data_IF_979245081796
#
_entry.id   IF_979245081796
#
_cell.length_a   1.000
_cell.length_b   1.000
_cell.length_c   1.000
_cell.angle_alpha   90.00
_cell.angle_beta   90.00
_cell.angle_gamma   90.00
#
_symmetry.space_group_name_H-M   'P 1'
#
loop_
_entity.id
_entity.type
_entity.pdbx_description
1 polymer ?
#
# COMPACT_ATOMS: atom_id res chain seq x y z
N UNK A 1 21.55 -19.30 -48.83
CA UNK A 1 20.90 -18.79 -47.28
C UNK A 1 20.06 -17.44 -47.77
N UNK A 2 19.08 -17.67 -47.59
CA UNK A 2 18.15 -16.67 -47.55
C UNK A 2 18.17 -15.80 -46.32
N UNK A 3 18.04 -14.53 -46.52
CA UNK A 3 18.48 -13.44 -45.30
C UNK A 3 17.46 -13.58 -44.56
N UNK A 4 17.42 -13.65 -43.29
CA UNK A 4 16.51 -12.99 -42.39
C UNK A 4 15.60 -11.92 -42.54
N UNK A 5 16.31 -11.47 -43.07
CA UNK A 5 15.06 -9.71 -43.49
C UNK A 5 14.20 -9.89 -44.92
N UNK A 6 15.10 -10.80 -45.42
CA UNK A 6 13.88 -11.26 -46.84
C UNK A 6 12.73 -11.70 -46.08
N UNK A 7 12.71 -12.89 -45.45
CA UNK A 7 11.93 -13.64 -44.68
C UNK A 7 10.79 -12.97 -43.81
N UNK A 8 11.37 -11.67 -43.26
CA UNK A 8 10.78 -10.96 -42.97
C UNK A 8 9.79 -10.07 -43.48
N UNK A 9 10.95 -9.23 -44.78
CA UNK A 9 10.30 -8.79 -45.64
C UNK A 9 8.47 -9.57 -46.16
N UNK A 10 8.84 -10.75 -46.29
CA UNK A 10 7.62 -11.46 -47.20
C UNK A 10 6.51 -11.20 -46.33
N UNK A 11 7.37 -11.77 -44.70
CA UNK A 11 5.91 -11.74 -43.53
C UNK A 11 5.44 -10.15 -43.84
N UNK A 12 5.42 -9.48 -43.87
CA UNK A 12 4.95 -8.04 -43.72
C UNK A 12 4.38 -7.89 -44.99
N UNK A 13 4.16 -8.15 -45.78
CA UNK A 13 3.74 -8.02 -47.34
C UNK A 13 2.48 -9.05 -46.80
N UNK A 14 2.33 -9.99 -46.26
CA UNK A 14 0.98 -10.77 -46.12
C UNK A 14 0.05 -10.44 -44.99
N UNK A 15 0.66 -9.20 -43.88
CA UNK A 15 0.14 -8.87 -43.15
C UNK A 15 -0.54 -7.54 -43.57
N UNK A 16 -1.77 -8.10 -43.79
CA UNK A 16 -3.40 -6.92 -44.34
C UNK A 16 -3.04 -6.15 -42.87
N UNK A 17 -3.79 -4.45 -43.25
CA UNK A 17 -3.40 -3.68 -42.59
C UNK A 17 -4.78 -3.55 -41.33
N UNK A 18 -3.86 -3.36 -40.35
CA UNK A 18 -5.37 -3.52 -39.33
C UNK A 18 -6.59 -2.61 -39.34
N UNK A 19 -7.45 -3.05 -38.84
CA UNK A 19 -9.06 -2.96 -38.77
C UNK A 19 -8.98 -1.93 -37.97
N UNK A 20 -8.66 -1.45 -37.16
CA UNK A 20 -8.67 -0.56 -36.90
C UNK A 20 -7.69 0.24 -36.17
N UNK A 21 -8.11 1.70 -36.28
CA UNK A 21 -7.01 2.75 -36.47
C UNK A 21 -6.62 3.18 -35.01
N UNK A 22 -5.62 3.59 -34.65
CA UNK A 22 -5.23 3.95 -32.74
C UNK A 22 -6.18 4.92 -32.50
N UNK A 23 -6.84 6.04 -33.43
CA UNK A 23 -7.74 7.44 -33.04
C UNK A 23 -8.79 6.00 -32.64
N UNK A 24 -9.30 5.34 -32.57
CA UNK A 24 -10.95 4.17 -32.83
C UNK A 24 -10.73 4.57 -30.67
N UNK A 25 -9.32 3.72 -30.71
CA UNK A 25 -9.09 3.45 -29.08
C UNK A 25 -9.02 4.41 -27.79
N UNK A 26 -8.49 6.18 -28.41
CA UNK A 26 -8.10 6.84 -27.89
C UNK A 26 -9.95 7.53 -27.83
N UNK A 27 -10.23 7.49 -28.80
CA UNK A 27 -12.29 8.05 -29.23
C UNK A 27 -12.75 7.81 -27.69
N UNK A 28 -12.83 6.37 -27.60
CA UNK A 28 -13.47 5.46 -26.65
C UNK A 28 -13.24 5.83 -25.12
N UNK A 29 -11.88 6.13 -25.17
CA UNK A 29 -11.24 5.99 -23.44
C UNK A 29 -12.02 7.82 -23.45
N UNK A 30 -11.76 8.49 -24.64
CA UNK A 30 -12.09 9.94 -24.29
C UNK A 30 -13.42 9.78 -23.96
N UNK A 31 -14.91 9.05 -24.53
CA UNK A 31 -16.21 8.78 -24.39
C UNK A 31 -16.69 8.42 -22.58
N UNK A 32 -15.74 7.83 -22.14
CA UNK A 32 -15.94 7.08 -20.83
C UNK A 32 -15.58 8.34 -19.54
N UNK A 33 -14.54 9.21 -19.69
CA UNK A 33 -14.03 10.22 -19.30
C UNK A 33 -15.32 11.13 -18.90
N UNK A 34 -15.64 11.92 -20.06
CA UNK A 34 -16.83 12.20 -20.37
C UNK A 34 -18.54 11.92 -19.57
N UNK A 35 -18.57 10.61 -20.05
CA UNK A 35 -19.18 10.10 -19.00
C UNK A 35 -19.76 10.04 -17.42
N UNK A 36 -18.12 9.79 -16.92
CA UNK A 36 -17.70 9.95 -15.76
C UNK A 36 -18.03 11.59 -15.18
N UNK A 37 -17.67 12.47 -16.25
CA UNK A 37 -18.14 14.14 -15.20
C UNK A 37 -19.24 14.64 -15.36
N UNK A 38 -20.04 13.54 -16.22
CA UNK A 38 -21.88 13.61 -16.47
C UNK A 38 -22.47 13.40 -15.03
N UNK A 39 -21.84 12.30 -14.65
CA UNK A 39 -22.42 11.59 -13.32
C UNK A 39 -21.83 12.39 -12.02
N UNK A 40 -20.95 13.18 -12.05
CA UNK A 40 -20.80 13.63 -10.55
C UNK A 40 -21.36 15.63 -10.43
N UNK A 41 -22.46 15.53 -10.96
CA UNK A 41 -23.23 16.96 -11.29
C UNK A 41 -24.87 16.96 -10.83
N UNK A 42 -25.16 16.05 -10.26
CA UNK A 42 -26.69 15.45 -10.04
C UNK A 42 -26.89 15.24 -8.31
N UNK A 43 -26.74 15.83 -7.34
CA UNK A 43 -27.19 15.65 -6.03
C UNK A 43 -26.97 17.04 -5.28
N UNK A 44 -27.83 17.28 -6.21
CA UNK A 44 -29.37 18.09 -5.40
C UNK A 44 -28.87 18.92 -3.55
N UNK A 45 -29.59 20.07 -3.45
CA UNK A 45 -29.60 20.84 -2.64
C UNK A 45 -30.55 20.47 -1.12
N UNK A 46 -30.59 20.10 -0.16
CA UNK A 46 -31.52 21.10 0.56
C UNK A 46 -31.17 21.54 1.71
N UNK A 47 -32.17 22.74 2.64
CA UNK A 47 -31.77 23.59 3.08
C UNK A 47 -32.67 23.25 4.74
N UNK A 48 -31.87 23.95 5.94
CA UNK A 48 -32.20 25.10 6.85
C UNK A 48 -31.61 24.76 8.04
N UNK A 49 -31.11 25.58 8.99
CA UNK A 49 -30.87 27.34 9.57
C UNK A 49 -30.84 27.49 10.76
N UNK A 50 -30.62 28.43 11.17
CA UNK A 50 -30.59 29.26 12.52
C UNK A 50 -29.77 28.79 13.15
N UNK A 51 -29.00 30.50 14.12
CA UNK A 51 -28.37 30.25 14.97
C UNK A 51 -27.27 31.05 15.46
N UNK A 52 -27.68 32.77 15.07
CA UNK A 52 -26.62 33.22 15.57
C UNK A 52 -26.55 33.81 17.01
N UNK A 53 -24.90 34.20 16.99
CA UNK A 53 -24.23 35.21 18.18
C UNK A 53 -22.87 35.69 17.67
N UNK A 54 -23.40 37.09 18.37
CA UNK A 54 -22.74 37.79 17.18
C UNK A 54 -21.19 38.85 18.65
N UNK A 55 -19.88 38.55 17.89
CA UNK A 55 -18.83 39.23 18.47
C UNK A 55 -18.46 39.79 20.02
N UNK A 56 -17.58 40.44 20.00
CA UNK A 56 -15.85 40.29 19.57
C UNK A 56 -14.76 41.05 20.84
N UNK A 57 -13.15 40.14 20.28
CA UNK A 57 -12.47 40.76 20.78
C UNK A 57 -10.96 40.97 20.24
N UNK A 58 -10.47 42.09 19.81
CA UNK A 58 -9.16 42.71 19.73
C UNK A 58 -7.67 41.54 19.58
N UNK A 59 -6.90 41.59 19.07
CA UNK A 59 -5.74 42.23 18.55
C UNK A 59 -4.65 41.58 18.94
N UNK A 60 -3.17 41.83 18.37
CA UNK A 60 -1.91 41.33 19.33
C UNK A 60 -1.04 40.42 18.16
N UNK A 61 -0.25 41.65 17.04
CA UNK A 61 0.84 41.39 16.35
C UNK A 61 1.32 39.50 16.07
N UNK A 62 1.94 39.65 14.78
CA UNK A 62 2.40 38.43 13.88
C UNK A 62 4.28 38.31 14.21
N UNK A 63 4.23 37.17 15.22
CA UNK A 63 5.82 37.01 14.57
C UNK A 63 6.03 35.50 15.14
N UNK A 64 6.95 34.98 13.85
CA UNK A 64 6.75 33.20 13.90
C UNK A 64 7.30 32.44 15.24
N UNK A 65 6.25 31.89 15.93
CA UNK A 65 6.85 31.23 17.02
C UNK A 65 6.65 29.55 16.78
N UNK A 66 7.39 28.80 16.92
CA UNK A 66 7.48 27.65 17.08
C UNK A 66 6.28 26.92 17.36
N UNK A 67 5.45 26.10 16.80
CA UNK A 67 4.21 25.98 17.74
C UNK A 67 4.80 24.32 18.38
N UNK A 68 5.44 23.81 19.59
CA UNK A 68 5.76 22.75 20.19
C UNK A 68 4.54 22.42 20.53
N UNK A 69 2.88 21.73 20.72
CA UNK A 69 2.21 21.88 21.53
C UNK A 69 2.32 20.55 22.32
N UNK A 70 2.69 20.25 23.56
CA UNK A 70 2.13 19.13 24.80
C UNK A 70 1.42 20.46 26.01
N UNK A 71 0.08 19.86 25.71
CA UNK A 71 -0.06 20.29 27.40
C UNK A 71 -1.36 19.10 27.41
N UNK A 72 -1.62 18.83 29.06
CA UNK A 72 -2.53 17.71 29.41
C UNK A 72 -3.59 18.17 29.90
N UNK A 73 -4.40 17.15 30.10
CA UNK A 73 -5.78 17.45 30.81
C UNK A 73 -7.19 17.16 29.97
N UNK A 74 -7.82 16.44 30.78
CA UNK A 74 -8.77 14.97 30.19
C UNK A 74 -10.17 15.47 29.59
N UNK A 75 -10.91 14.65 27.98
CA UNK A 75 -11.99 14.67 27.95
C UNK A 75 -11.74 13.66 26.90
N UNK A 76 -12.43 12.44 27.13
CA UNK A 76 -12.95 11.05 26.34
C UNK A 76 -13.12 11.31 24.93
N UNK A 77 -13.15 11.83 24.04
CA UNK A 77 -14.13 11.74 23.01
C UNK A 77 -12.84 10.56 22.22
N UNK A 78 -13.20 9.82 21.59
CA UNK A 78 -12.72 8.82 21.08
C UNK A 78 -12.25 9.49 20.01
N UNK A 79 -11.33 9.94 19.80
CA UNK A 79 -10.25 10.37 18.42
C UNK A 79 -9.68 8.93 17.90
N UNK A 80 -9.56 8.65 16.65
CA UNK A 80 -8.68 7.43 16.04
C UNK A 80 -8.04 7.53 16.03
N UNK A 81 -7.34 8.42 16.79
CA UNK A 81 -5.57 8.76 17.26
C UNK A 81 -5.35 8.09 18.12
N UNK A 82 -5.97 7.62 19.16
CA UNK A 82 -6.00 6.54 20.34
C UNK A 82 -5.44 5.13 19.81
N UNK A 83 -6.55 4.61 19.03
CA UNK A 83 -6.26 3.13 18.39
C UNK A 83 -5.52 3.45 17.30
N UNK A 84 -5.15 4.51 16.95
CA UNK A 84 -3.48 3.85 15.81
C UNK A 84 -2.09 4.12 16.50
N UNK A 85 -2.06 4.96 17.64
CA UNK A 85 -1.29 5.17 18.54
C UNK A 85 -0.75 3.82 19.40
N UNK A 86 -2.23 3.30 19.66
CA UNK A 86 -2.31 1.68 20.23
C UNK A 86 -1.94 0.68 19.35
N UNK A 87 -1.91 0.45 18.18
CA UNK A 87 -1.31 -0.08 17.29
C UNK A 87 0.21 -0.24 16.93
N UNK A 88 0.62 1.10 16.61
CA UNK A 88 2.28 1.26 16.74
C UNK A 88 2.54 0.66 17.58
N UNK A 89 2.45 0.77 19.00
CA UNK A 89 2.98 0.70 19.94
C UNK A 89 2.92 -1.00 20.46
N UNK A 90 1.57 -1.30 20.10
CA UNK A 90 1.60 -3.12 20.20
C UNK A 90 2.74 -3.61 19.06
N UNK A 91 2.66 -3.27 17.69
CA UNK A 91 3.84 -3.22 17.26
C UNK A 91 4.99 -3.36 17.29
N UNK A 92 5.29 -2.27 18.34
CA UNK A 92 6.83 -2.14 19.03
C UNK A 92 6.70 -3.33 19.86
N UNK A 93 6.22 -3.32 20.37
CA UNK A 93 6.57 -4.12 21.33
C UNK A 93 6.26 -5.97 21.21
N UNK A 94 6.46 -6.22 19.71
CA UNK A 94 6.84 -7.32 19.66
C UNK A 94 8.06 -7.72 18.83
N UNK A 95 8.52 -6.56 18.20
CA UNK A 95 10.02 -6.54 17.70
C UNK A 95 10.90 -5.80 18.33
N UNK A 96 12.17 -6.46 18.11
CA UNK A 96 13.46 -6.46 18.54
C UNK A 96 13.61 -4.38 18.40
N UNK A 97 14.45 -3.96 19.42
CA UNK A 97 14.48 -2.59 19.75
C UNK A 97 15.20 -2.19 18.87
N UNK A 98 16.45 -2.74 18.18
CA UNK A 98 17.11 -2.19 17.32
C UNK A 98 16.23 -1.59 15.64
N UNK A 99 15.07 -1.93 15.49
CA UNK A 99 14.40 -1.93 14.53
C UNK A 99 14.01 -0.05 14.11
N UNK A 100 13.91 0.94 15.16
CA UNK A 100 13.73 2.16 15.02
C UNK A 100 12.26 2.60 16.11
N UNK A 101 12.24 3.87 16.00
CA UNK A 101 11.09 4.36 15.69
C UNK A 101 9.92 3.91 15.13
N UNK A 102 8.79 3.67 15.38
CA UNK A 102 7.53 3.41 14.72
C UNK A 102 6.24 4.08 15.48
N UNK A 103 5.87 4.48 13.64
CA UNK A 103 4.80 5.43 13.68
C UNK A 103 3.65 4.57 12.85
N UNK A 104 2.30 4.68 13.08
CA UNK A 104 1.29 4.38 11.98
C UNK A 104 1.57 5.56 11.13
N UNK A 105 1.26 5.41 10.07
CA UNK A 105 0.98 6.28 9.23
C UNK A 105 0.02 6.02 7.91
N UNK A 106 -0.21 6.75 7.04
CA UNK A 106 -1.66 6.41 5.64
C UNK A 106 -0.41 6.64 4.74
N UNK A 107 -0.03 5.36 3.99
CA UNK A 107 0.48 5.78 2.37
C UNK A 107 -0.20 6.64 1.09
N UNK A 108 -1.49 6.41 1.79
CA UNK A 108 -2.36 6.97 0.61
C UNK A 108 -2.44 8.63 1.10
N UNK A 109 -2.33 8.90 1.82
CA UNK A 109 -1.96 10.40 2.63
C UNK A 109 -0.54 10.86 1.62
N UNK A 110 0.69 9.76 1.89
CA UNK A 110 1.77 10.56 1.68
C UNK A 110 1.96 10.10 0.01
N UNK A 111 1.26 9.21 -0.41
CA UNK A 111 1.89 9.09 -1.71
C UNK A 111 0.53 9.90 -2.87
N UNK A 112 -0.55 9.42 -2.73
CA UNK A 112 -1.78 9.84 -3.22
C UNK A 112 -2.33 10.87 -2.91
N UNK A 113 -1.72 11.97 -2.30
CA UNK A 113 -2.40 13.28 -1.70
C UNK A 113 -3.63 13.05 -1.07
N UNK A 114 -4.02 11.89 -0.80
CA UNK A 114 -5.51 11.55 -0.27
C UNK A 114 -5.58 12.29 0.62
N UNK A 115 -7.16 12.83 1.11
CA UNK A 115 -7.32 13.28 2.44
C UNK A 115 -7.51 12.01 3.70
N UNK A 116 -6.76 12.25 4.91
CA UNK A 116 -7.52 11.34 5.93
C UNK A 116 -8.75 10.75 6.14
N UNK A 117 -9.77 11.29 5.33
CA UNK A 117 -11.05 10.30 4.98
C UNK A 117 -11.14 10.03 4.28
N UNK A 118 -10.45 10.09 3.25
CA UNK A 118 -10.21 9.33 1.94
C UNK A 118 -9.67 8.09 1.87
N UNK A 119 -8.04 7.83 3.09
CA UNK A 119 -7.53 7.31 3.25
C UNK A 119 -8.02 6.34 4.07
N UNK A 120 -8.94 6.02 4.76
CA UNK A 120 -9.81 5.04 5.80
C UNK A 120 -9.63 3.68 5.27
N UNK A 121 -8.97 3.02 5.81
CA UNK A 121 -9.33 1.84 5.30
C UNK A 121 -9.67 0.57 6.69
N UNK A 122 -11.02 -0.26 5.93
CA UNK A 122 -11.75 -1.23 6.81
C UNK A 122 -10.23 -2.52 6.87
N UNK A 123 -10.06 -2.16 8.01
CA UNK A 123 -8.74 -3.78 8.21
C UNK A 123 -9.77 -4.80 9.06
N UNK A 124 -8.73 -5.72 8.71
CA UNK A 124 -9.43 -7.29 9.20
C UNK A 124 -8.90 -7.39 10.38
N UNK A 125 -7.48 -7.41 10.41
CA UNK A 125 -6.16 -8.07 11.28
C UNK A 125 -6.15 -7.30 12.39
N UNK A 126 -6.13 -6.98 14.01
CA UNK A 126 -5.65 -6.23 14.88
C UNK A 126 -4.23 -5.62 15.22
N UNK A 127 -3.18 -5.57 13.70
CA UNK A 127 -1.90 -5.09 13.47
C UNK A 127 -2.40 -4.51 12.14
N UNK A 128 -3.27 -5.13 11.16
CA UNK A 128 -3.46 -4.74 9.86
C UNK A 128 -2.85 -2.75 9.75
N UNK A 129 -2.44 -2.35 8.97
CA UNK A 129 -2.32 -0.89 9.11
C UNK A 129 -0.64 -0.86 8.12
N UNK A 130 -0.46 0.65 7.69
CA UNK A 130 1.39 1.22 7.36
C UNK A 130 1.56 2.00 8.25
N UNK A 131 3.12 1.60 8.86
CA UNK A 131 3.76 1.80 9.68
C UNK A 131 4.97 2.22 8.90
N UNK A 132 5.42 3.66 9.58
CA UNK A 132 6.97 4.19 8.84
C UNK A 132 7.80 4.15 10.81
N UNK A 133 9.44 3.40 10.15
CA UNK A 133 9.94 3.26 10.75
C UNK A 133 11.50 4.16 10.34
N UNK A 134 11.70 4.55 11.59
CA UNK A 134 12.65 5.60 11.67
C UNK A 134 14.08 4.92 12.23
N UNK A 135 15.21 4.65 11.70
CA UNK A 135 16.21 4.62 12.50
C UNK A 135 17.18 5.30 11.16
N UNK A 136 18.55 5.64 12.10
CA UNK A 136 19.96 6.48 11.37
C UNK A 136 19.50 7.20 10.63
N UNK A 137 18.29 8.40 10.71
CA UNK A 137 18.21 9.22 9.99
C UNK A 137 17.22 8.89 8.58
N UNK A 138 16.95 7.51 8.35
CA UNK A 138 16.82 7.19 6.89
C UNK A 138 14.99 6.94 7.85
N UNK A 139 14.02 6.33 6.58
CA UNK A 139 12.97 6.43 6.40
C UNK A 139 12.24 5.14 6.33
N UNK A 140 12.24 3.41 6.59
CA UNK A 140 11.39 2.47 6.02
C UNK A 140 9.72 2.40 5.89
N UNK A 141 9.24 2.10 5.79
CA UNK A 141 7.48 1.10 5.49
C UNK A 141 7.35 0.17 5.72
N UNK A 142 6.37 -0.43 6.57
CA UNK A 142 5.56 -1.70 6.62
C UNK A 142 4.39 -1.71 6.22
N UNK A 143 3.94 -2.13 5.34
CA UNK A 143 2.33 -2.54 4.98
C UNK A 143 1.84 -4.16 5.87
N UNK A 144 1.74 -3.92 6.74
CA UNK A 144 0.70 -5.41 7.01
C UNK A 144 -0.68 -5.17 6.80
N UNK A 145 -1.28 -6.37 6.14
CA UNK A 145 -2.89 -6.67 5.73
C UNK A 145 -3.19 -7.95 6.13
N UNK A 146 -4.22 -8.14 6.43
CA UNK A 146 -4.73 -9.64 6.35
C UNK A 146 -6.17 -8.92 5.08
N UNK A 147 -5.85 -9.87 4.21
CA UNK A 147 -6.59 -10.06 3.36
C UNK A 147 -7.58 -11.29 3.07
N UNK A 148 -9.13 -11.39 3.35
CA UNK A 148 -9.85 -12.35 3.07
C UNK A 148 -9.72 -12.84 1.57
N UNK A 149 -10.23 -14.22 1.40
CA UNK A 149 -10.83 -14.69 0.54
C UNK A 149 -10.87 -14.35 -1.12
N UNK A 150 -12.17 -13.28 -0.44
CA UNK A 150 -12.70 -12.28 -1.35
C UNK A 150 -12.25 -10.99 -2.15
N UNK A 151 -11.41 -10.91 -1.23
CA UNK A 151 -10.50 -9.57 -1.25
C UNK A 151 -9.22 -10.23 -2.25
N UNK A 152 -8.63 -11.39 -1.73
CA UNK A 152 -7.43 -12.23 -2.96
C UNK A 152 -7.80 -12.14 -3.80
N UNK A 153 -9.19 -13.36 -4.40
CA UNK A 153 -10.07 -13.38 -5.49
C UNK A 153 -10.10 -12.20 -6.35
N UNK A 154 -10.82 -11.25 -6.15
CA UNK A 154 -10.93 -10.23 -6.42
C UNK A 154 -10.00 -9.14 -7.13
N UNK A 155 -8.68 -9.56 -6.75
CA UNK A 155 -7.34 -8.83 -6.70
C UNK A 155 -6.65 -8.83 -7.72
N UNK A 156 -6.95 -10.41 -7.52
CA UNK A 156 -6.07 -11.29 -8.53
C UNK A 156 -6.60 -11.95 -9.49
N UNK A 157 -8.17 -12.09 -9.96
CA UNK A 157 -9.02 -12.19 -10.93
C UNK A 157 -9.14 -13.82 -11.04
N UNK A 158 -8.67 -14.83 -9.75
CA UNK A 158 -8.74 -16.01 -10.13
C UNK A 158 -8.78 -16.81 -8.76
N UNK A 159 -8.85 -17.64 -8.54
CA UNK A 159 -9.31 -18.28 -6.92
C UNK A 159 -7.92 -18.41 -6.04
N UNK A 160 -8.08 -17.74 -4.91
CA UNK A 160 -7.22 -18.21 -4.30
C UNK A 160 -6.81 -19.37 -3.84
N UNK A 161 -6.03 -19.86 -4.38
CA UNK A 161 -5.01 -21.11 -4.12
C UNK A 161 -4.16 -21.04 -2.84
N UNK A 162 -3.94 -21.77 -1.60
CA UNK A 162 -3.14 -21.61 -0.52
C UNK A 162 -2.59 -22.52 -0.69
N UNK A 163 -2.15 -23.35 -1.81
CA UNK A 163 -0.83 -24.44 -2.24
C UNK A 163 0.24 -23.61 -3.39
N UNK A 164 -0.56 -22.40 -4.13
CA UNK A 164 0.43 -21.89 -5.23
C UNK A 164 1.54 -21.66 -4.72
N UNK A 165 2.58 -21.95 -5.57
CA UNK A 165 4.00 -21.55 -5.55
C UNK A 165 4.40 -20.06 -6.42
N UNK A 166 4.46 -19.28 -5.23
CA UNK A 166 5.01 -17.81 -6.06
C UNK A 166 6.07 -17.84 -6.56
N UNK A 167 7.39 -19.04 -6.10
CA UNK A 167 8.39 -18.82 -6.35
C UNK A 167 8.90 -19.66 -7.51
N UNK A 168 7.66 -19.98 -8.25
CA UNK A 168 7.52 -20.62 -9.53
C UNK A 168 7.14 -19.04 -10.38
N UNK A 169 7.82 -18.61 -11.25
CA UNK A 169 7.46 -18.08 -12.44
C UNK A 169 6.68 -18.12 -13.17
N UNK A 170 5.72 -17.89 -13.22
CA UNK A 170 4.44 -18.02 -14.70
C UNK A 170 4.65 -16.61 -15.38
N UNK A 171 4.56 -17.19 -16.88
CA UNK A 171 4.21 -16.43 -17.78
C UNK A 171 5.63 -15.13 -17.98
N UNK A 172 4.83 -14.02 -17.46
CA UNK A 172 5.63 -12.13 -17.95
C UNK A 172 5.82 -11.96 -16.55
N UNK A 173 5.59 -12.59 -15.08
CA UNK A 173 5.59 -11.79 -13.73
C UNK A 173 6.76 -11.18 -13.99
N UNK A 174 7.30 -10.01 -13.28
CA UNK A 174 8.43 -9.83 -12.46
C UNK A 174 9.45 -10.96 -12.00
N UNK A 175 10.39 -10.54 -11.90
CA UNK A 175 11.67 -11.78 -10.76
C UNK A 175 11.26 -11.74 -9.46
N UNK A 176 11.10 -12.75 -8.95
CA UNK A 176 10.98 -12.91 -7.42
C UNK A 176 12.56 -13.02 -6.55
N UNK A 177 13.79 -12.25 -6.47
CA UNK A 177 14.86 -12.53 -6.46
C UNK A 177 14.46 -13.39 -4.57
N UNK A 178 15.84 -14.38 -4.34
CA UNK A 178 15.82 -14.74 -2.97
C UNK A 178 14.20 -14.98 -2.26
N UNK A 179 13.38 -16.26 -3.19
CA UNK A 179 12.40 -16.52 -3.35
C UNK A 179 12.46 -17.84 -2.23
N UNK A 180 11.73 -17.15 -1.28
CA UNK A 180 11.73 -19.30 -0.01
C UNK A 180 9.93 -19.28 0.30
N UNK A 181 10.01 -20.68 -0.19
CA UNK A 181 8.51 -21.30 0.55
C UNK A 181 8.75 -22.10 1.60
N UNK A 182 7.93 -22.03 2.82
CA UNK A 182 8.17 -22.48 3.54
C UNK A 182 6.79 -23.26 4.18
N UNK A 183 6.41 -24.48 4.21
CA UNK A 183 5.09 -25.03 4.89
C UNK A 183 5.37 -24.91 6.30
N UNK A 184 4.49 -24.62 6.97
CA UNK A 184 4.50 -24.38 8.03
C UNK A 184 3.21 -25.72 8.97
N UNK A 185 3.62 -26.21 10.51
CA UNK A 185 3.29 -27.27 10.88
C UNK A 185 1.76 -27.02 11.20
N UNK A 186 1.38 -25.84 10.97
CA UNK A 186 -0.38 -26.01 10.90
C UNK A 186 -0.80 -25.61 9.30
N UNK A 187 -0.31 -25.81 8.55
CA UNK A 187 -0.70 -25.66 6.82
C UNK A 187 -0.97 -24.54 6.34
N UNK A 188 -0.19 -23.77 7.30
CA UNK A 188 0.00 -22.68 6.28
C UNK A 188 1.41 -22.66 5.80
N UNK A 189 1.43 -21.44 4.84
CA UNK A 189 2.54 -21.67 4.15
C UNK A 189 3.00 -20.04 3.91
N UNK A 190 3.99 -19.85 4.55
CA UNK A 190 4.93 -18.47 4.15
C UNK A 190 5.69 -18.50 3.03
N UNK A 191 5.36 -17.19 2.38
CA UNK A 191 6.58 -17.35 1.19
C UNK A 191 6.88 -15.99 1.50
N UNK A 192 8.29 -15.70 1.02
CA UNK A 192 9.06 -14.25 1.17
C UNK A 192 10.29 -14.40 -0.06
N UNK A 193 10.43 -12.95 -0.65
CA UNK A 193 11.01 -13.00 -1.81
C UNK A 193 11.68 -11.22 -1.65
N UNK A 194 12.87 -10.98 -2.17
CA UNK A 194 13.08 -9.62 -2.22
C UNK A 194 12.47 -8.98 -3.83
N UNK A 195 12.35 -7.79 -3.78
CA UNK A 195 11.57 -7.06 -4.79
C UNK A 195 12.34 -5.73 -4.90
N UNK A 196 13.31 -5.68 -5.50
CA UNK A 196 14.04 -4.78 -6.09
C UNK A 196 13.14 -2.80 -6.49
N UNK A 197 11.70 -3.23 -6.38
CA UNK A 197 10.58 -2.47 -7.31
C UNK A 197 11.40 -1.41 -8.18
N UNK A 198 11.82 -1.77 -8.94
CA UNK A 198 12.68 -1.76 -10.50
C UNK A 198 11.47 -1.75 -11.70
N UNK A 199 10.36 -1.14 -10.95
CA UNK A 199 9.04 -1.34 -11.73
C UNK A 199 8.95 0.55 -13.06
N UNK A 200 8.36 0.27 -14.33
CA UNK A 200 8.23 1.71 -14.75
C UNK A 200 6.55 2.05 -14.82
N UNK A 201 6.28 3.07 -13.95
CA UNK A 201 4.52 3.05 -14.14
C UNK A 201 4.82 4.81 -13.67
N UNK A 202 3.80 5.15 -14.79
CA UNK A 202 3.06 6.83 -14.46
C UNK A 202 2.46 7.41 -12.58
N UNK A 203 2.51 6.41 -12.18
CA UNK A 203 1.74 6.43 -11.16
C UNK A 203 2.42 6.43 -8.92
N UNK A 204 3.89 6.22 -9.69
CA UNK A 204 4.48 5.68 -8.15
C UNK A 204 5.68 6.43 -8.34
N UNK A 205 5.72 6.88 -6.44
CA UNK A 205 7.06 6.89 -6.03
C UNK A 205 8.16 6.26 -6.33
N UNK A 206 9.47 6.70 -6.19
CA UNK A 206 10.14 5.75 -6.48
C UNK A 206 10.85 5.10 -5.56
N UNK A 207 10.22 3.72 -5.37
CA UNK A 207 10.42 2.77 -3.99
C UNK A 207 11.29 2.16 -4.25
N UNK A 208 12.13 2.34 -3.01
CA UNK A 208 13.10 1.54 -2.71
C UNK A 208 13.39 0.17 -2.61
N UNK A 209 14.07 -0.99 -2.60
CA UNK A 209 13.94 -2.06 -2.27
C UNK A 209 13.13 -2.98 -0.88
N UNK A 210 12.08 -3.69 -1.05
CA UNK A 210 11.38 -4.59 0.01
C UNK A 210 11.60 -5.76 -0.11
N UNK A 211 11.81 -6.43 1.38
CA UNK A 211 11.10 -7.90 1.93
C UNK A 211 9.46 -8.10 2.14
N UNK A 212 8.94 -8.80 0.91
CA UNK A 212 7.92 -9.18 0.58
C UNK A 212 7.62 -10.34 1.68
N UNK A 213 6.74 -10.98 2.16
CA UNK A 213 6.13 -12.02 2.45
C UNK A 213 4.52 -12.17 2.43
N UNK A 214 4.14 -13.26 2.14
CA UNK A 214 2.59 -13.90 1.89
C UNK A 214 2.65 -15.31 2.86
N UNK A 215 2.12 -14.88 3.97
CA UNK A 215 1.03 -16.34 4.81
C UNK A 215 -0.16 -16.31 4.09
N UNK A 216 -0.16 -17.34 3.27
CA UNK A 216 -1.47 -18.06 2.70
C UNK A 216 -2.02 -19.08 3.83
N UNK A 217 -3.85 -18.59 4.00
CA UNK A 217 -4.35 -19.54 5.29
C UNK A 217 -5.07 -21.31 3.82
N UNK A 218 -5.36 -21.72 5.33
CA UNK A 218 -5.92 -23.11 4.61
C UNK A 218 -7.55 -22.86 4.15
N UNK A 219 -8.39 -21.56 3.89
CA UNK A 219 -9.43 -20.77 3.74
C UNK A 219 -9.09 -19.81 2.48
N UNK A 220 -7.87 -19.59 2.02
CA UNK A 220 -7.46 -18.93 1.20
C UNK A 220 -7.50 -17.30 1.10
N UNK A 221 -7.82 -16.56 2.46
CA UNK A 221 -7.13 -15.73 3.30
C UNK A 221 -5.53 -15.72 3.48
N UNK A 222 -5.13 -14.32 3.36
CA UNK A 222 -3.54 -14.38 3.84
C UNK A 222 -3.02 -13.03 4.36
N UNK A 223 -2.23 -13.19 5.10
CA UNK A 223 -1.52 -12.08 5.49
C UNK A 223 -0.52 -11.81 4.03
N UNK A 224 -0.76 -10.14 3.61
CA UNK A 224 0.65 -9.62 2.78
C UNK A 224 1.08 -8.68 3.72
N UNK A 225 2.65 -8.91 3.86
CA UNK A 225 3.58 -7.94 4.70
C UNK A 225 4.32 -7.50 3.14
N UNK A 226 4.66 -6.30 2.95
CA UNK A 226 5.43 -5.37 2.59
C UNK A 226 6.58 -4.43 3.55
N UNK A 227 7.60 -4.91 3.82
CA UNK A 227 8.96 -4.27 4.27
C UNK A 227 9.61 -3.56 3.36
N UNK A 228 9.53 -2.36 3.14
CA UNK A 228 10.23 -1.04 2.06
C UNK A 228 11.24 -0.49 2.88
N UNK A 229 12.67 -0.43 2.26
CA UNK A 229 13.79 0.88 2.39
C UNK A 229 12.60 2.38 2.58
N UNK A 230 11.94 2.26 2.15
CA UNK A 230 10.77 3.57 1.50
C UNK A 230 10.75 3.92 0.49
N UNK A 231 10.60 5.15 0.27
CA UNK A 231 10.14 6.05 -1.01
C UNK A 231 11.18 7.18 -1.58
N UNK A 232 11.11 7.55 -2.85
CA UNK A 232 11.85 8.90 -3.31
C UNK A 232 10.39 9.58 -3.82
N UNK A 233 10.50 11.04 -3.87
CA UNK A 233 9.29 12.09 -4.20
C UNK A 233 8.44 12.34 -3.16
N UNK A 234 7.43 13.24 -3.92
CA UNK A 234 6.70 13.63 -3.28
C UNK A 234 5.95 12.73 -2.14
N UNK A 235 6.08 13.83 -1.18
CA UNK A 235 5.20 12.75 0.92
C UNK A 235 6.43 11.98 1.32
N UNK A 236 7.56 11.70 0.27
CA UNK A 236 8.93 11.43 1.26
C UNK A 236 9.37 12.24 2.77
N UNK A 237 9.60 11.28 3.67
CA UNK A 237 9.59 11.99 5.22
C UNK A 237 10.80 11.56 5.60
N UNK A 238 11.95 11.19 4.50
CA UNK A 238 13.62 11.20 4.94
C UNK A 238 14.13 10.23 3.70
N UNK A 239 15.28 10.37 3.96
CA UNK A 239 15.93 9.52 3.11
C UNK A 239 15.70 7.57 3.11
N UNK A 240 15.93 6.87 2.39
CA UNK A 240 15.78 5.62 2.42
C UNK A 240 16.61 4.91 3.29
N UNK A 241 16.02 3.98 4.28
CA UNK A 241 16.62 3.04 4.88
C UNK A 241 17.90 2.10 4.22
N UNK A 242 18.46 1.94 4.33
CA UNK A 242 20.33 0.96 3.94
C UNK A 242 19.67 -0.65 3.45
N UNK A 243 18.44 -0.95 4.33
CA UNK A 243 18.02 -2.27 4.34
C UNK A 243 16.47 -1.94 4.98
N UNK A 244 15.66 -3.12 4.01
CA UNK A 244 14.05 -3.23 4.84
C UNK A 244 14.19 -2.82 6.37
N UNK A 245 12.95 -2.93 7.10
CA UNK A 245 12.75 -2.61 8.65
C UNK A 245 12.99 -3.99 9.25
N UNK A 246 12.60 -4.47 8.75
CA UNK A 246 12.51 -6.22 9.04
C UNK A 246 13.26 -7.13 8.41
N UNK A 247 13.91 -8.03 8.60
CA UNK A 247 14.51 -9.08 8.15
C UNK A 247 13.62 -10.55 8.44
N UNK A 248 13.59 -11.02 7.46
CA UNK A 248 13.13 -12.04 6.99
C UNK A 248 12.87 -13.15 8.28
N UNK A 249 13.69 -13.51 8.73
CA UNK A 249 13.30 -14.01 10.06
C UNK A 249 12.62 -12.96 11.32
N UNK A 250 12.33 -12.13 11.61
CA UNK A 250 11.85 -10.45 12.06
C UNK A 250 10.34 -10.97 11.79
N UNK A 251 9.96 -11.01 10.54
CA UNK A 251 8.48 -11.03 9.23
C UNK A 251 7.83 -12.50 9.85
N UNK A 252 8.63 -13.70 9.54
CA UNK A 252 8.06 -14.87 9.72
C UNK A 252 7.91 -15.00 11.71
N UNK A 253 8.41 -14.38 12.12
CA UNK A 253 8.06 -14.21 13.88
C UNK A 253 6.98 -13.65 14.03
N UNK A 254 6.82 -12.69 13.27
CA UNK A 254 5.22 -11.27 13.26
C UNK A 254 4.51 -12.43 13.03
N UNK A 255 4.23 -12.63 11.43
CA UNK A 255 3.29 -13.12 10.61
C UNK A 255 2.83 -14.59 11.26
N UNK A 256 3.80 -15.17 11.96
CA UNK A 256 2.89 -16.49 12.61
C UNK A 256 2.64 -16.38 14.37
N UNK A 257 3.00 -14.99 14.77
CA UNK A 257 2.47 -14.91 15.81
C UNK A 257 0.78 -14.80 16.26
N UNK A 258 0.28 -14.80 17.49
CA UNK A 258 -1.28 -14.86 17.41
C UNK A 258 -1.55 -13.33 17.68
N UNK A 259 -0.72 -12.32 18.21
CA UNK A 259 -0.92 -11.10 18.08
C UNK A 259 -0.96 -10.32 16.59
N UNK A 260 -1.21 -10.99 15.16
CA UNK A 260 -1.52 -10.72 13.51
C UNK A 260 -3.13 -11.60 13.60
N UNK A 261 -3.22 -12.42 14.10
CA UNK A 261 -4.81 -12.60 13.58
C UNK A 261 -6.02 -11.70 14.58
N UNK A 262 -6.80 -12.11 14.22
CA UNK A 262 -8.64 -11.51 14.53
C UNK A 262 -8.52 -12.89 16.18
N UNK A 263 -9.32 -12.11 16.93
CA UNK A 263 -9.70 -13.32 17.97
C UNK A 263 -11.23 -13.37 17.13
N UNK A 264 -10.85 -14.87 17.20
CA UNK A 264 -12.64 -15.65 17.29
C UNK A 264 -13.45 -15.17 18.15
#
# INVERSE_FOLDING_TARGET
MNDVRELLGRAAEGAGKPAFSAGAVYAKAARIRRRRRAAASAAVIAVVAAGAFTLPRAGGDEGPAHTSVASAGPTPSPSPSASAADRAGRLAALLPPDVGEIEEVSLAVLIKNATPEQARTDYLGPLDGHYAFRKGGGVGYLVLVLEDREAVERKTGRPADPDEDLCVRVGQEPTRTDCEREALPDGRTLTTWHDSMDYSGDDSVGWGPELVGRLAQSDGSQFLVRSSTGFEGSGTQGPLLSEPPLSRQQLKKLLTGPEVLPKG
#
